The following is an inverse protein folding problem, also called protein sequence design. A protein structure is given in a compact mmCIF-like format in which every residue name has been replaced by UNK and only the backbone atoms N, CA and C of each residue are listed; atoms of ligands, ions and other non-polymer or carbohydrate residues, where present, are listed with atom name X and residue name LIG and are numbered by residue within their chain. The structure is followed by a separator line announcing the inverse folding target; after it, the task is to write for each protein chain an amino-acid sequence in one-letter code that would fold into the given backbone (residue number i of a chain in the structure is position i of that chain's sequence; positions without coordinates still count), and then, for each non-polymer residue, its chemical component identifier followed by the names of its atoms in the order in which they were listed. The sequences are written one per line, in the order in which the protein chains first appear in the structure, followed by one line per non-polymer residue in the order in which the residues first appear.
data_IF_909908273800
#
_entry.id   IF_909908273800
#
_cell.length_a   1.000
_cell.length_b   1.000
_cell.length_c   1.000
_cell.angle_alpha   90.00
_cell.angle_beta   90.00
_cell.angle_gamma   90.00
#
_symmetry.space_group_name_H-M   'P 1'
#
loop_
_entity.id
_entity.type
_entity.pdbx_description
1 polymer ?
#
# COMPACT_ATOMS: atom_id res chain seq x y z
N UNK A 1 4.09 21.88 -0.08
CA UNK A 1 4.08 20.60 1.03
C UNK A 1 3.51 19.01 0.77
N UNK A 2 2.30 18.73 -0.06
CA UNK A 2 1.33 17.79 -0.02
C UNK A 2 2.47 16.63 -1.11
N UNK A 3 3.13 17.55 -1.69
CA UNK A 3 3.92 16.02 -3.05
C UNK A 3 4.77 15.66 -2.22
N UNK A 4 5.71 16.36 -0.73
CA UNK A 4 6.70 15.90 -0.17
C UNK A 4 6.15 14.48 0.22
N UNK A 5 5.04 14.98 0.75
CA UNK A 5 3.97 13.28 1.52
C UNK A 5 3.76 12.38 0.48
N UNK A 6 3.90 12.30 -0.65
CA UNK A 6 3.51 11.32 -1.56
C UNK A 6 4.05 9.99 -1.62
N UNK A 7 5.37 9.61 -1.16
CA UNK A 7 6.20 8.26 -0.71
C UNK A 7 5.64 7.91 0.24
N UNK A 8 5.27 8.94 1.18
CA UNK A 8 4.97 8.10 2.53
C UNK A 8 2.89 8.03 2.50
N UNK A 9 2.66 8.58 1.80
CA UNK A 9 1.01 8.51 1.94
C UNK A 9 0.95 7.15 0.94
N UNK A 10 1.68 6.35 0.18
CA UNK A 10 1.55 5.65 -1.04
C UNK A 10 1.69 4.67 0.48
N UNK A 11 3.25 4.58 1.04
CA UNK A 11 3.21 3.12 1.92
C UNK A 11 2.25 3.37 3.46
N UNK A 12 1.77 4.26 3.58
CA UNK A 12 1.00 4.24 4.42
C UNK A 12 -0.87 3.84 4.10
N UNK A 13 -1.27 3.70 2.88
CA UNK A 13 -2.46 3.53 2.30
C UNK A 13 -2.42 2.16 2.17
N UNK A 14 -0.76 1.15 1.43
CA UNK A 14 -0.62 0.06 1.25
C UNK A 14 -0.79 -0.99 2.56
N UNK A 15 -0.11 0.00 3.90
CA UNK A 15 -0.02 -0.96 4.86
C UNK A 15 -1.31 -0.56 5.49
N UNK A 16 -2.05 0.22 5.97
CA UNK A 16 -3.73 0.74 6.02
C UNK A 16 -4.39 -0.57 5.58
N UNK A 17 -4.45 -0.92 4.37
CA UNK A 17 -5.52 -1.77 3.45
C UNK A 17 -4.52 -3.16 3.80
N UNK A 18 -3.82 -3.90 4.06
CA UNK A 18 -3.22 -4.77 4.89
C UNK A 18 -3.92 -5.06 6.55
N UNK A 19 -3.49 -3.98 6.86
CA UNK A 19 -4.16 -4.25 8.05
C UNK A 19 -5.94 -4.35 8.44
N UNK A 20 -6.47 -3.53 7.26
CA UNK A 20 -7.72 -4.16 7.67
C UNK A 20 -8.18 -5.52 6.62
N UNK A 21 -7.75 -5.64 6.25
CA UNK A 21 -7.62 -7.27 5.46
C UNK A 21 -7.68 -8.16 6.33
N UNK A 22 -6.71 -7.79 7.09
CA UNK A 22 -6.19 -9.11 8.09
C UNK A 22 -6.84 -9.07 9.33
N UNK A 23 -7.30 -7.74 9.64
CA UNK A 23 -8.41 -7.25 11.02
C UNK A 23 -9.64 -7.97 9.80
N UNK A 24 -10.04 -7.96 8.88
CA UNK A 24 -11.64 -8.41 8.48
C UNK A 24 -11.47 -9.81 8.46
N UNK A 25 -10.32 -10.62 8.20
CA UNK A 25 -10.24 -12.03 8.49
C UNK A 25 -10.33 -12.42 9.80
N UNK A 26 -9.80 -11.74 10.78
CA UNK A 26 -9.95 -12.20 12.04
C UNK A 26 -11.09 -12.29 12.92
N UNK A 27 -11.81 -11.37 12.08
CA UNK A 27 -13.35 -11.32 12.27
C UNK A 27 -14.22 -11.58 11.76
N UNK A 28 -13.72 -12.66 10.81
CA UNK A 28 -14.99 -13.46 10.52
C UNK A 28 -15.06 -12.77 8.58
N UNK A 29 -14.92 -12.27 8.09
CA UNK A 29 -14.47 -11.45 6.70
C UNK A 29 -16.35 -10.66 6.74
N UNK A 30 -16.50 -10.37 7.73
CA UNK A 30 -17.96 -9.58 7.86
C UNK A 30 -17.89 -7.95 7.08
N UNK A 31 -16.77 -7.47 7.03
CA UNK A 31 -16.74 -6.29 6.12
C UNK A 31 -16.68 -6.09 4.59
N UNK A 32 -15.27 -7.09 4.35
CA UNK A 32 -15.40 -6.76 2.85
C UNK A 32 -15.88 -8.66 1.89
N UNK A 33 -16.24 -9.05 3.11
CA UNK A 33 -16.95 -10.13 2.47
C UNK A 33 -15.98 -11.53 2.02
N UNK A 34 -16.01 -12.55 2.04
CA UNK A 34 -14.87 -13.78 1.46
C UNK A 34 -15.56 -14.56 0.06
N UNK A 35 -15.10 -14.67 -0.92
CA UNK A 35 -15.60 -16.24 -1.95
C UNK A 35 -14.74 -17.45 -1.88
N UNK A 36 -13.68 -17.73 -0.78
CA UNK A 36 -13.21 -18.35 -0.94
C UNK A 36 -12.70 -18.60 0.78
N UNK A 37 -12.12 -20.03 1.25
CA UNK A 37 -11.46 -19.67 2.71
C UNK A 37 -9.87 -18.84 2.16
N UNK A 38 -10.17 -17.92 3.46
CA UNK A 38 -8.43 -17.24 3.49
C UNK A 38 -8.34 -15.94 2.52
N UNK A 39 -9.91 -15.68 2.07
CA UNK A 39 -9.89 -14.56 0.87
C UNK A 39 -9.34 -13.26 1.39
N UNK A 40 -9.42 -12.94 2.68
CA UNK A 40 -8.87 -11.55 2.80
C UNK A 40 -7.85 -11.83 3.73
N UNK A 41 -7.31 -12.94 4.26
CA UNK A 41 -5.69 -13.64 4.33
C UNK A 41 -4.61 -13.56 3.31
N UNK A 42 -5.31 -13.93 2.16
CA UNK A 42 -4.98 -13.45 0.91
C UNK A 42 -4.31 -12.05 0.02
N UNK A 43 -5.78 -11.63 0.84
CA UNK A 43 -5.40 -9.85 0.09
C UNK A 43 -4.82 -8.92 1.18
N UNK A 44 -4.73 -9.58 1.91
CA UNK A 44 -3.50 -9.09 3.41
C UNK A 44 -1.99 -9.62 3.42
N UNK A 45 -1.67 -10.36 2.59
CA UNK A 45 -0.12 -11.07 2.17
C UNK A 45 0.01 -10.03 1.19
N UNK A 46 -1.10 -10.06 -0.21
CA UNK A 46 -0.92 -9.41 -1.10
C UNK A 46 -0.26 -8.14 -0.99
N UNK A 47 -1.11 -7.54 0.28
CA UNK A 47 -0.61 -5.73 0.34
C UNK A 47 0.67 -5.66 1.08
N UNK A 48 0.94 -6.59 2.31
CA UNK A 48 2.49 -6.71 2.29
C UNK A 48 3.27 -7.24 1.39
N UNK A 49 3.03 -7.99 0.41
CA UNK A 49 4.04 -7.98 -0.55
C UNK A 49 4.40 -6.71 -1.28
N UNK A 50 3.09 -6.29 -1.70
CA UNK A 50 3.32 -4.49 -2.46
C UNK A 50 4.41 -3.65 -1.83
N UNK A 51 3.46 -3.55 -0.47
CA UNK A 51 4.21 -2.81 0.03
C UNK A 51 5.77 -3.16 0.35
N UNK A 52 6.01 -4.14 0.51
CA UNK A 52 7.91 -4.60 0.77
C UNK A 52 8.63 -3.80 -0.66
N UNK A 53 8.17 -4.49 -1.85
CA UNK A 53 8.13 -3.90 -3.15
C UNK A 53 8.17 -2.27 -3.60
N UNK A 54 6.98 -1.94 -2.79
CA UNK A 54 7.17 -0.28 -2.79
C UNK A 54 8.16 0.46 -1.67
N UNK A 55 8.55 -0.22 -1.04
CA UNK A 55 9.74 0.06 -0.20
C UNK A 55 10.93 0.18 -0.89
N UNK A 56 11.15 -1.04 -1.62
CA UNK A 56 12.17 -1.17 -2.59
C UNK A 56 12.45 -0.66 -3.13
N UNK A 57 11.57 0.19 -4.11
CA UNK A 57 11.69 0.95 -5.07
C UNK A 57 11.43 2.40 -4.76
N UNK A 58 11.49 3.04 -2.98
CA UNK A 58 11.54 4.20 -2.66
C UNK A 58 12.35 5.28 -3.48
N UNK A 59 13.92 4.55 -4.11
CA UNK A 59 15.39 5.61 -4.57
C UNK A 59 14.32 6.31 -5.69
N UNK A 60 14.10 4.83 -6.55
CA UNK A 60 13.43 5.25 -7.98
C UNK A 60 12.63 6.35 -7.96
N UNK A 61 11.47 6.32 -7.14
CA UNK A 61 10.27 7.03 -6.78
C UNK A 61 10.96 8.59 -6.10
N UNK A 62 11.95 8.76 -5.62
CA UNK A 62 12.46 10.20 -5.26
C UNK A 62 13.01 10.26 -6.74
N UNK A 63 13.98 9.92 -7.27
CA UNK A 63 14.41 10.25 -8.74
C UNK A 63 13.57 10.92 -9.37
N UNK A 64 11.69 10.17 -9.79
CA UNK A 64 10.59 10.60 -10.49
C UNK A 64 10.16 11.95 -10.34
N UNK A 65 9.61 11.82 -8.77
CA UNK A 65 9.40 13.20 -8.04
C UNK A 65 10.65 14.34 -8.31
N UNK A 66 11.76 13.98 -8.53
CA UNK A 66 13.03 15.31 -8.46
C UNK A 66 12.82 15.60 -9.92
N UNK A 67 12.84 14.61 -10.97
CA UNK A 67 13.09 15.06 -12.39
C UNK A 67 11.27 15.49 -12.64
N UNK A 68 10.14 15.49 -12.33
CA UNK A 68 8.83 16.39 -12.46
C UNK A 68 8.34 17.73 -11.80
N UNK A 69 9.66 17.57 -10.74
CA UNK A 69 9.67 18.98 -10.38
C UNK A 69 10.81 19.63 -10.78
N UNK A 70 11.71 19.51 -11.84
CA UNK A 70 12.77 20.04 -12.45
C UNK A 70 12.34 20.57 -14.07
N UNK A 71 10.94 19.83 -14.43
CA UNK A 71 10.69 19.75 -15.40
C UNK A 71 9.64 21.04 -15.31
N UNK A 72 9.10 21.23 -14.77
CA UNK A 72 7.66 22.83 -13.90
C UNK A 72 8.23 23.97 -13.65
N UNK A 73 9.71 24.05 -13.82
CA UNK A 73 10.62 25.38 -14.22
C UNK A 73 10.77 25.50 -15.29
#
# INVERSE_FOLDING_TARGET
EEQQLFIYAGQFMIFMQALRFLTDFLNGDIYYGAAYPNHNLNRAMNQIHLLNKYIANIAQFQDIIQLQNLKKI
#
